data_IF_432417434500
#
_entry.id   IF_432417434500
#
_cell.length_a   1.000
_cell.length_b   1.000
_cell.length_c   1.000
_cell.angle_alpha   90.00
_cell.angle_beta   90.00
_cell.angle_gamma   90.00
#
_symmetry.space_group_name_H-M   'P 1'
#
loop_
_entity.id
_entity.type
_entity.pdbx_description
1 polymer ?
#
# COMPACT_ATOMS: atom_id res chain seq x y z
N UNK A 1 -11.14 6.45 -20.12
CA UNK A 1 -11.37 5.78 -19.23
C UNK A 1 -10.90 6.05 -18.38
N UNK A 2 -10.04 4.69 -18.52
CA UNK A 2 -8.85 3.85 -17.74
C UNK A 2 -7.74 4.70 -17.34
N UNK A 3 -7.50 5.80 -18.01
CA UNK A 3 -6.10 6.63 -17.22
C UNK A 3 -6.28 7.31 -16.49
N UNK A 4 -7.99 8.10 -16.42
CA UNK A 4 -8.17 8.84 -15.22
C UNK A 4 -7.93 8.35 -13.96
N UNK A 5 -8.74 6.88 -13.56
CA UNK A 5 -8.31 5.87 -12.39
C UNK A 5 -7.42 5.21 -11.93
N UNK A 6 -6.64 5.01 -13.33
CA UNK A 6 -4.95 4.50 -13.17
C UNK A 6 -4.11 5.74 -12.33
N UNK A 7 -4.13 7.07 -13.16
CA UNK A 7 -3.58 8.57 -12.37
C UNK A 7 -4.57 8.53 -10.92
N UNK A 8 -5.41 8.11 -10.67
CA UNK A 8 -5.70 8.47 -9.07
C UNK A 8 -5.01 7.06 -8.37
N UNK A 9 -5.54 6.11 -8.77
CA UNK A 9 -4.49 4.76 -7.92
C UNK A 9 -3.50 5.04 -7.31
N UNK A 10 -2.59 5.95 -8.49
CA UNK A 10 -1.13 5.87 -8.25
C UNK A 10 -0.77 7.31 -7.82
N UNK A 11 -1.21 8.09 -7.57
CA UNK A 11 -1.44 9.31 -6.73
C UNK A 11 -1.96 8.92 -5.48
N UNK A 12 -3.37 8.60 -5.15
CA UNK A 12 -3.28 7.90 -3.58
C UNK A 12 -2.28 7.21 -2.69
N UNK A 13 -1.56 6.22 -3.68
CA UNK A 13 -0.94 5.22 -3.52
C UNK A 13 0.55 6.15 -2.91
N UNK A 14 0.84 7.02 -4.14
CA UNK A 14 1.93 7.98 -2.92
C UNK A 14 1.81 8.66 -2.10
N UNK A 15 0.69 9.52 -2.19
CA UNK A 15 0.46 10.08 -0.77
C UNK A 15 0.24 9.46 0.31
N UNK A 16 -0.46 8.34 0.53
CA UNK A 16 -0.33 7.31 1.36
C UNK A 16 1.05 6.63 1.66
N UNK A 17 1.79 6.41 0.96
CA UNK A 17 3.24 6.02 1.55
C UNK A 17 4.02 7.08 1.62
N UNK A 18 3.79 8.31 1.63
CA UNK A 18 4.48 9.92 1.98
C UNK A 18 3.88 9.91 3.39
N UNK A 19 2.67 9.77 3.39
CA UNK A 19 1.91 9.96 4.94
C UNK A 19 2.52 8.69 5.79
N UNK A 20 2.89 7.37 5.50
CA UNK A 20 3.71 6.14 6.37
C UNK A 20 5.21 6.62 6.38
N UNK A 21 5.93 7.49 5.61
CA UNK A 21 7.07 8.04 5.83
C UNK A 21 7.30 8.53 6.88
N UNK A 22 6.32 9.58 6.59
CA UNK A 22 6.59 10.94 7.19
C UNK A 22 6.06 10.65 8.94
N UNK A 23 4.99 9.46 8.94
CA UNK A 23 4.91 8.58 10.93
C UNK A 23 6.55 7.81 11.27
N UNK A 24 6.87 7.52 10.43
CA UNK A 24 8.60 6.81 10.66
C UNK A 24 9.52 8.31 11.08
N UNK A 25 9.30 9.42 10.72
CA UNK A 25 10.25 10.50 10.81
C UNK A 25 9.58 11.00 12.24
N UNK A 26 8.42 10.88 12.60
CA UNK A 26 7.67 11.86 13.73
C UNK A 26 8.12 11.04 14.94
N UNK A 27 9.28 11.93 15.74
CA UNK A 27 9.54 11.94 17.10
C UNK A 27 7.93 11.74 17.93
N UNK A 28 8.24 11.14 19.03
CA UNK A 28 7.16 11.41 19.71
C UNK A 28 6.42 12.01 20.58
N UNK A 29 6.44 13.45 20.17
CA UNK A 29 6.33 15.17 20.35
C UNK A 29 5.01 15.38 20.51
N UNK A 30 3.77 14.25 19.69
CA UNK A 30 2.63 14.54 19.20
C UNK A 30 1.65 13.55 18.68
N UNK A 31 1.13 13.03 19.54
CA UNK A 31 0.23 11.86 19.25
C UNK A 31 -0.60 12.24 18.42
N UNK A 32 -1.40 13.14 18.80
CA UNK A 32 -2.58 13.55 17.93
C UNK A 32 -1.87 13.88 16.39
N UNK A 33 -0.72 14.00 15.73
CA UNK A 33 -0.38 14.17 14.62
C UNK A 33 -0.29 13.24 14.45
N UNK A 34 0.27 11.88 14.69
CA UNK A 34 0.39 10.60 14.59
C UNK A 34 -0.81 10.20 14.11
N UNK A 35 -2.13 10.29 14.99
CA UNK A 35 -3.03 9.70 14.51
C UNK A 35 -3.77 10.46 13.60
N UNK A 36 -3.51 11.28 13.31
CA UNK A 36 -4.20 12.22 11.97
C UNK A 36 -3.74 11.56 10.76
N UNK A 37 -2.30 11.58 10.77
CA UNK A 37 -1.37 10.99 9.64
C UNK A 37 -2.05 9.50 9.17
N UNK A 38 -2.04 8.98 10.36
CA UNK A 38 -2.18 7.44 10.38
C UNK A 38 -3.67 6.87 9.49
N UNK A 39 -4.32 8.06 10.08
CA UNK A 39 -6.06 7.69 9.61
C UNK A 39 -6.25 8.23 8.63
N UNK A 40 -5.63 9.56 8.08
CA UNK A 40 -5.28 9.37 6.32
C UNK A 40 -4.35 8.63 5.28
N UNK A 41 -3.62 8.35 6.08
CA UNK A 41 -2.71 7.26 5.61
C UNK A 41 -3.64 5.55 5.25
N UNK A 42 -4.90 5.40 6.31
CA UNK A 42 -5.26 4.20 5.99
C UNK A 42 -7.02 4.38 4.83
N UNK A 43 -7.11 5.92 5.43
CA UNK A 43 -8.36 6.57 4.55
C UNK A 43 -7.85 6.10 3.28
N UNK A 44 -6.86 6.91 2.80
CA UNK A 44 -6.22 6.44 1.44
C UNK A 44 -5.92 5.08 0.84
N UNK A 45 -5.27 3.68 1.70
CA UNK A 45 -5.23 3.02 1.46
C UNK A 45 -6.52 2.32 0.75
N UNK A 46 -7.58 2.57 1.80
CA UNK A 46 -8.80 2.15 1.08
C UNK A 46 -9.83 2.86 -0.20
N UNK A 47 -9.25 4.30 -0.38
CA UNK A 47 -9.46 4.74 -1.40
C UNK A 47 -8.86 3.78 -2.60
N UNK A 48 -7.93 3.60 -2.71
CA UNK A 48 -6.73 2.81 -3.74
C UNK A 48 -7.12 1.71 -3.92
N UNK A 49 -7.50 0.35 -2.76
CA UNK A 49 -8.09 -0.49 -3.00
C UNK A 49 -9.41 -1.05 -4.16
N UNK A 50 -10.53 0.33 -3.36
CA UNK A 50 -11.62 0.49 -4.15
C UNK A 50 -11.58 0.80 -5.76
N UNK A 51 -10.05 1.86 -5.75
CA UNK A 51 -10.17 1.94 -7.66
C UNK A 51 -9.58 0.67 -8.13
N UNK A 52 -9.06 0.08 -7.84
CA UNK A 52 -8.27 -1.21 -7.92
C UNK A 52 -9.00 -2.29 -8.57
N UNK A 53 -10.20 -2.70 -7.34
CA UNK A 53 -11.34 -3.41 -7.88
C UNK A 53 -12.49 -2.92 -8.91
N UNK A 54 -12.56 -1.27 -8.74
CA UNK A 54 -12.87 -1.13 -9.96
C UNK A 54 -12.54 -0.85 -11.41
N UNK A 55 -11.42 -1.01 -11.01
CA UNK A 55 -10.53 -1.36 -12.55
C UNK A 55 -10.05 -2.70 -12.84
N UNK A 56 -10.24 -3.80 -12.30
CA UNK A 56 -10.47 -5.02 -12.59
C UNK A 56 -12.02 -5.31 -13.04
N UNK A 57 -12.94 -4.85 -12.33
CA UNK A 57 -14.62 -4.94 -12.74
C UNK A 57 -14.44 -4.03 -14.39
N UNK A 58 -14.01 -3.18 -14.59
CA UNK A 58 -14.12 -2.45 -15.87
C UNK A 58 -13.23 -2.99 -17.19
N UNK A 59 -11.96 -3.73 -16.73
CA UNK A 59 -10.95 -4.20 -17.71
C UNK A 59 -11.23 -5.86 -17.82
N UNK A 60 -11.52 -6.13 -16.63
CA UNK A 60 -11.55 -8.05 -16.12
C UNK A 60 -12.49 -8.53 -16.55
N UNK A 61 -14.21 -7.51 -17.15
CA UNK A 61 -15.30 -7.91 -18.00
C UNK A 61 -15.97 -9.64 -16.99
N UNK A 62 -16.22 -9.80 -17.63
CA UNK A 62 -16.40 -12.03 -17.31
C UNK A 62 -15.53 -12.57 -16.31
N UNK A 63 -14.05 -11.58 -16.54
CA UNK A 63 -13.04 -12.77 -15.40
C UNK A 63 -12.75 -11.81 -14.26
N UNK A 64 -13.35 -10.74 -14.31
CA UNK A 64 -13.51 -9.92 -12.82
C UNK A 64 -13.67 -10.45 -11.75
N UNK A 65 -14.58 -11.25 -11.56
CA UNK A 65 -14.96 -12.52 -9.82
C UNK A 65 -13.71 -13.48 -9.75
N UNK A 66 -13.15 -13.57 -11.08
CA UNK A 66 -11.97 -14.79 -10.30
C UNK A 66 -11.04 -14.00 -10.42
N UNK A 67 -10.34 -12.69 -10.96
CA UNK A 67 -9.31 -11.88 -10.32
C UNK A 67 -9.84 -11.65 -9.31
N UNK A 68 -10.67 -10.91 -8.87
CA UNK A 68 -11.12 -10.09 -7.27
C UNK A 68 -10.91 -11.69 -6.16
N UNK A 69 -11.62 -12.31 -6.28
CA UNK A 69 -11.04 -13.74 -5.82
C UNK A 69 -9.62 -14.16 -5.39
N UNK A 70 -8.47 -13.78 -6.50
CA UNK A 70 -6.94 -14.22 -6.27
C UNK A 70 -6.70 -12.79 -5.19
N UNK A 71 -7.28 -11.72 -5.74
CA UNK A 71 -6.70 -10.38 -4.87
C UNK A 71 -6.98 -10.90 -3.36
N UNK A 72 -8.09 -11.18 -3.33
CA UNK A 72 -8.83 -11.78 -1.86
C UNK A 72 -7.76 -12.30 -1.10
N UNK A 73 -7.83 -13.70 -1.52
CA UNK A 73 -7.08 -14.59 -1.24
C UNK A 73 -5.89 -14.16 -0.74
N UNK A 74 -4.80 -13.26 -1.72
CA UNK A 74 -3.59 -12.79 -1.53
C UNK A 74 -3.61 -11.83 -0.39
N UNK A 75 -4.44 -11.04 -0.13
CA UNK A 75 -4.56 -10.24 0.60
C UNK A 75 -4.93 -10.83 2.05
N UNK A 76 -5.62 -12.24 2.06
CA UNK A 76 -5.79 -13.12 3.32
C UNK A 76 -4.61 -13.79 3.81
N UNK A 77 -3.80 -14.13 2.75
CA UNK A 77 -2.42 -14.75 2.81
C UNK A 77 -1.40 -13.82 3.95
N UNK A 78 -1.50 -12.58 3.19
CA UNK A 78 -0.64 -11.35 3.78
C UNK A 78 -1.03 -11.39 5.53
N UNK A 79 -2.40 -11.05 5.17
CA UNK A 79 -3.40 -10.44 6.89
C UNK A 79 -2.83 -11.94 7.86
N UNK A 80 -2.47 -13.56 7.52
CA UNK A 80 -2.09 -14.29 8.27
C UNK A 80 -0.50 -14.01 8.46
N UNK A 81 0.49 -14.23 7.47
CA UNK A 81 1.88 -13.88 7.27
C UNK A 81 2.31 -13.08 7.83
N UNK A 82 1.48 -11.55 8.03
CA UNK A 82 2.38 -10.74 8.56
C UNK A 82 2.64 -10.59 9.70
N UNK A 83 1.48 -10.64 10.65
CA UNK A 83 1.90 -11.12 12.47
C UNK A 83 3.34 -11.82 13.05
N UNK A 84 3.54 -13.06 12.42
CA UNK A 84 4.62 -13.40 13.14
C UNK A 84 5.66 -13.07 12.09
N UNK A 85 5.54 -12.52 11.08
CA UNK A 85 6.98 -11.83 9.98
C UNK A 85 6.99 -10.44 10.98
N UNK A 86 6.18 -9.89 11.40
CA UNK A 86 6.36 -8.63 12.23
C UNK A 86 6.80 -9.26 13.55
N UNK A 87 6.07 -10.26 14.18
CA UNK A 87 6.90 -10.29 15.33
C UNK A 87 8.08 -10.54 15.51
N UNK A 88 8.90 -11.44 14.76
CA UNK A 88 10.38 -11.71 14.26
C UNK A 88 10.71 -10.47 13.77
N UNK A 89 10.71 -9.29 13.22
CA UNK A 89 11.28 -8.46 12.47
C UNK A 89 11.47 -7.29 14.21
N UNK A 90 10.58 -7.09 15.03
CA UNK A 90 10.33 -6.00 15.96
C UNK A 90 9.99 -7.30 17.36
N UNK A 91 11.23 -7.98 17.68
CA UNK A 91 10.75 -8.80 18.76
C UNK A 91 10.93 -7.55 20.48
N UNK A 92 11.68 -6.54 20.72
CA UNK A 92 11.08 -5.54 21.85
C UNK A 92 10.21 -4.68 21.53
N UNK A 93 9.26 -4.20 20.24
CA UNK A 93 8.72 -3.51 19.47
C UNK A 93 9.13 -1.83 19.85
N UNK A 94 10.60 -1.81 19.70
CA UNK A 94 11.25 -0.57 19.72
C UNK A 94 11.06 0.02 18.15
N UNK A 95 11.21 1.92 18.53
CA UNK A 95 10.67 2.43 17.40
C UNK A 95 11.59 2.29 15.87
N UNK A 96 13.31 2.31 16.27
CA UNK A 96 14.32 1.55 15.82
C UNK A 96 13.90 0.27 14.55
N UNK A 97 13.30 -0.57 15.46
CA UNK A 97 13.07 -1.91 14.75
C UNK A 97 11.73 -1.36 13.74
N UNK A 98 10.66 -0.83 14.65
CA UNK A 98 9.55 -0.46 13.96
C UNK A 98 10.12 0.35 12.40
N UNK A 99 10.73 1.44 12.38
CA UNK A 99 11.22 2.31 11.29
C UNK A 99 11.80 1.35 10.33
N UNK A 100 12.38 0.04 10.67
CA UNK A 100 13.19 -0.61 9.74
C UNK A 100 11.84 -1.79 8.95
N UNK A 101 10.79 -2.19 9.85
CA UNK A 101 9.37 -2.65 9.50
C UNK A 101 8.94 -1.46 8.21
N UNK A 102 8.98 -0.52 8.33
CA UNK A 102 8.02 0.69 7.87
C UNK A 102 9.10 0.93 6.31
N UNK A 103 10.41 1.31 6.26
CA UNK A 103 11.09 1.34 5.53
C UNK A 103 10.94 -0.33 4.32
N UNK A 104 10.75 -1.03 4.63
CA UNK A 104 10.86 -2.32 4.76
C UNK A 104 9.51 -2.49 3.60
N UNK A 105 8.32 -1.99 3.78
CA UNK A 105 7.35 -1.78 2.99
C UNK A 105 7.15 -0.73 2.28
N UNK A 106 7.88 0.00 2.62
CA UNK A 106 8.11 1.34 1.11
C UNK A 106 8.88 1.32 0.40
N UNK A 107 10.24 0.61 0.58
CA UNK A 107 10.62 -0.14 -0.23
C UNK A 107 10.22 -1.11 -1.46
N UNK A 108 9.67 -1.85 -0.72
CA UNK A 108 8.53 -3.03 -1.52
C UNK A 108 7.67 -2.21 -2.17
N UNK A 109 7.18 -1.88 -1.75
CA UNK A 109 5.80 -0.31 -2.69
C UNK A 109 6.28 0.22 -3.80
N UNK A 110 7.96 0.82 -3.37
CA UNK A 110 8.86 1.67 -4.58
C UNK A 110 9.43 0.98 -6.03
N UNK A 111 9.52 -0.24 -5.71
CA UNK A 111 10.52 -1.58 -6.42
C UNK A 111 8.79 -1.56 -7.19
N UNK A 112 7.97 -1.96 -6.63
CA UNK A 112 6.52 -2.28 -7.31
C UNK A 112 6.19 -1.45 -8.18
N UNK A 113 6.28 -0.13 -7.62
CA UNK A 113 5.88 1.18 -9.04
C UNK A 113 6.85 1.14 -9.83
N UNK A 114 7.96 1.11 -9.43
CA UNK A 114 9.32 1.37 -10.57
C UNK A 114 9.19 0.42 -11.88
N UNK A 115 9.24 -1.03 -11.50
CA UNK A 115 9.03 -2.00 -12.79
C UNK A 115 7.65 -1.89 -13.15
N UNK A 116 6.47 -1.30 -12.57
CA UNK A 116 4.90 -1.13 -13.39
C UNK A 116 5.52 -0.31 -14.23
N UNK A 117 6.00 0.97 -13.93
CA UNK A 117 6.34 2.69 -14.93
C UNK A 117 7.53 2.28 -16.00
N UNK A 118 8.36 0.60 -15.86
CA UNK A 118 9.22 0.59 -16.74
C UNK A 118 8.39 -0.26 -17.54
N UNK A 119 7.14 -1.40 -17.14
CA UNK A 119 6.51 -1.88 -18.29
C UNK A 119 6.15 -0.65 -19.61
N UNK A 120 5.52 0.13 -19.31
CA UNK A 120 4.59 1.22 -19.69
C UNK A 120 5.46 2.47 -20.74
N UNK A 121 6.68 2.22 -20.10
CA UNK A 121 8.71 2.72 -21.18
C UNK A 121 8.47 2.00 -22.34
N UNK A 122 8.40 0.61 -22.39
CA UNK A 122 9.13 -0.25 -23.40
C UNK A 122 7.54 -0.65 -24.33
N UNK A 123 6.13 -0.54 -24.00
CA UNK A 123 5.27 -0.28 -24.85
C UNK A 123 4.58 0.90 -25.48
N UNK A 124 5.62 2.43 -25.30
CA UNK A 124 5.58 3.27 -26.24
C UNK A 124 6.29 2.97 -27.61
#
# INVERSE_FOLDING_TARGET
MPAKILTLATVTQIIGCVSLITLTFLSTDGPMVAVFLYTMALTLNSVHFVNQMTTVQIVGGKYAYVIISVISAQTSLFGLALPPIVSLMAPNHTAAEWAHVFYYVVGAVAVTSFICRLDEDTTS
#
